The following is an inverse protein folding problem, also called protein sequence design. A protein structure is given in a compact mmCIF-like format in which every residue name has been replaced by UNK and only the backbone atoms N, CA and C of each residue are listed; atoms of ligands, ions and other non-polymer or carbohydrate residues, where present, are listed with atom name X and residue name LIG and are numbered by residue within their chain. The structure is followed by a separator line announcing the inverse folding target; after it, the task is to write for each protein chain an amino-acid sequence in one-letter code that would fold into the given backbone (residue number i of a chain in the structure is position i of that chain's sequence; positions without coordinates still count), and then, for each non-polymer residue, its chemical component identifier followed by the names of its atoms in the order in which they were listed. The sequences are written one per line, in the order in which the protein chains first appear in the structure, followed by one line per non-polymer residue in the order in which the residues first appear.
data_IF_405582504277
#
_entry.id   IF_405582504277
#
_cell.length_a   1.000
_cell.length_b   1.000
_cell.length_c   1.000
_cell.angle_alpha   90.00
_cell.angle_beta   90.00
_cell.angle_gamma   90.00
#
_symmetry.space_group_name_H-M   'P 1'
#
loop_
_entity.id
_entity.type
_entity.pdbx_description
1 polymer ?
#
# COMPACT_ATOMS: atom_id res chain seq x y z
N UNK A 1 16.46 -19.52 -24.75
CA UNK A 1 15.74 -19.30 -23.57
C UNK A 1 14.97 -20.42 -23.10
N UNK A 2 15.46 -20.89 -21.79
CA UNK A 2 14.88 -22.46 -21.01
C UNK A 2 14.17 -21.80 -19.93
N UNK A 3 13.04 -22.40 -20.38
CA UNK A 3 12.10 -22.07 -19.11
C UNK A 3 12.56 -23.08 -17.59
N UNK A 4 12.98 -22.49 -16.36
CA UNK A 4 13.53 -22.93 -15.68
C UNK A 4 12.54 -24.33 -14.52
N UNK A 5 12.47 -25.43 -14.62
CA UNK A 5 11.60 -26.21 -13.64
C UNK A 5 11.66 -25.22 -11.94
N UNK A 6 10.32 -25.11 -11.56
CA UNK A 6 9.99 -24.61 -10.42
C UNK A 6 9.10 -25.73 -9.74
N UNK A 7 9.45 -25.60 -8.66
CA UNK A 7 9.40 -26.69 -7.44
C UNK A 7 7.97 -25.94 -6.61
N UNK A 8 6.94 -26.45 -6.61
CA UNK A 8 5.62 -26.92 -5.92
C UNK A 8 5.77 -27.57 -4.53
N UNK A 9 5.67 -26.47 -3.69
CA UNK A 9 6.10 -26.46 -2.43
C UNK A 9 4.75 -26.47 -1.22
N UNK A 10 4.53 -26.88 -0.48
CA UNK A 10 3.13 -26.98 0.36
C UNK A 10 3.98 -27.06 2.17
N UNK A 11 3.61 -25.79 2.75
CA UNK A 11 4.01 -25.51 3.98
C UNK A 11 2.61 -25.79 4.87
N UNK A 12 3.39 -26.60 6.19
CA UNK A 12 2.49 -27.21 7.29
C UNK A 12 2.53 -26.67 8.61
N UNK A 13 2.09 -25.93 9.81
CA UNK A 13 1.92 -25.54 11.04
C UNK A 13 0.91 -24.83 11.70
N UNK A 14 1.09 -24.26 12.57
CA UNK A 14 0.03 -23.54 13.66
C UNK A 14 -0.43 -22.73 12.85
N UNK A 15 -1.70 -22.19 13.17
CA UNK A 15 -2.26 -21.15 12.44
C UNK A 15 -1.71 -19.48 13.05
N UNK A 16 -1.16 -19.65 14.41
CA UNK A 16 -0.41 -18.59 14.97
C UNK A 16 1.05 -18.27 14.24
N UNK A 17 1.52 -19.27 13.71
CA UNK A 17 2.53 -18.32 12.90
C UNK A 17 2.86 -18.77 11.81
N UNK A 18 1.31 -18.76 11.14
CA UNK A 18 1.06 -18.32 9.26
C UNK A 18 1.86 -16.86 9.32
N UNK A 19 1.63 -15.82 10.00
CA UNK A 19 1.99 -14.63 9.48
C UNK A 19 3.10 -14.28 9.49
N UNK A 20 4.16 -14.82 10.65
CA UNK A 20 5.54 -14.80 10.99
C UNK A 20 6.10 -15.25 9.59
N UNK A 21 5.65 -16.96 9.46
CA UNK A 21 6.21 -17.59 8.36
C UNK A 21 6.24 -17.23 6.98
N UNK A 22 4.73 -16.05 6.40
CA UNK A 22 4.65 -15.67 5.61
C UNK A 22 5.46 -14.28 5.11
N UNK A 23 5.59 -13.96 6.57
CA UNK A 23 6.47 -12.37 5.95
C UNK A 23 8.19 -13.03 6.18
N UNK A 24 8.50 -13.66 6.68
CA UNK A 24 10.32 -14.42 6.48
C UNK A 24 9.87 -15.00 5.01
N UNK A 25 9.45 -15.42 4.25
CA UNK A 25 9.22 -16.10 3.05
C UNK A 25 9.23 -14.84 2.08
N UNK A 26 8.36 -13.80 2.49
CA UNK A 26 7.77 -12.35 1.82
C UNK A 26 9.76 -11.77 1.24
N UNK A 27 10.11 -11.51 2.64
CA UNK A 27 11.77 -11.17 2.64
C UNK A 27 12.80 -12.35 1.62
N UNK A 28 12.49 -13.41 1.59
CA UNK A 28 13.10 -14.30 0.87
C UNK A 28 12.93 -14.02 -0.59
N UNK A 29 11.64 -13.30 -1.20
CA UNK A 29 11.18 -12.97 -2.59
C UNK A 29 11.20 -14.11 -3.44
N UNK A 30 11.63 -15.45 -3.40
CA UNK A 30 11.82 -16.38 -4.49
C UNK A 30 10.41 -17.10 -4.62
N UNK A 31 9.38 -16.88 -3.92
CA UNK A 31 8.29 -17.74 -4.27
C UNK A 31 6.80 -16.90 -4.61
N UNK A 32 6.34 -17.63 -5.28
CA UNK A 32 4.86 -16.96 -5.66
C UNK A 32 4.05 -18.13 -4.65
N UNK A 33 2.82 -17.16 -4.48
CA UNK A 33 1.85 -17.84 -3.45
C UNK A 33 0.43 -18.19 -4.30
N UNK A 34 -0.10 -19.50 -4.03
CA UNK A 34 -1.16 -19.82 -4.64
C UNK A 34 -2.37 -19.96 -3.79
N UNK A 35 -3.41 -19.21 -4.45
CA UNK A 35 -4.44 -19.43 -3.53
C UNK A 35 -4.62 -20.61 -3.95
N UNK A 36 -5.51 -21.66 -2.87
CA UNK A 36 -6.00 -23.02 -2.78
C UNK A 36 -7.44 -22.74 -2.80
N UNK A 37 -8.04 -21.59 -2.77
CA UNK A 37 -9.31 -21.52 -2.53
C UNK A 37 -10.47 -20.84 -4.00
N UNK A 38 -9.70 -21.36 -5.21
CA UNK A 38 -10.24 -21.33 -6.64
C UNK A 38 -12.21 -20.98 -6.55
N UNK A 39 -12.75 -20.86 -5.84
CA UNK A 39 -14.06 -20.69 -6.51
C UNK A 39 -14.64 -19.25 -6.13
N UNK A 40 -13.77 -18.07 -6.56
CA UNK A 40 -13.87 -16.80 -6.34
C UNK A 40 -13.39 -16.33 -7.68
N UNK A 41 -14.12 -15.49 -8.35
CA UNK A 41 -13.95 -14.82 -9.47
C UNK A 41 -12.34 -13.91 -9.39
N UNK A 42 -11.52 -14.08 -9.73
CA UNK A 42 -10.31 -13.25 -9.57
C UNK A 42 -10.51 -11.48 -9.86
N UNK A 43 -11.58 -11.10 -9.34
CA UNK A 43 -11.52 -9.33 -9.14
C UNK A 43 -10.91 -9.67 -8.17
N UNK A 44 -8.90 -9.73 -8.33
CA UNK A 44 -8.07 -9.24 -7.82
C UNK A 44 -8.62 -8.47 -7.04
N UNK A 45 -9.02 -8.68 -5.38
CA UNK A 45 -8.57 -7.93 -4.20
C UNK A 45 -7.24 -7.07 -4.47
N UNK A 46 -7.61 -6.25 -5.34
CA UNK A 46 -6.50 -5.18 -5.52
C UNK A 46 -6.85 -4.25 -4.06
N UNK A 47 -5.51 -4.50 -3.11
CA UNK A 47 -5.10 -4.25 -2.06
C UNK A 47 -6.17 -2.97 -2.01
N UNK A 48 -7.02 -3.08 -1.21
CA UNK A 48 -7.90 -1.57 -1.16
C UNK A 48 -6.74 -0.30 -0.47
N UNK A 49 -5.96 -0.14 -1.26
CA UNK A 49 -5.57 1.62 -1.24
C UNK A 49 -6.81 1.95 -0.59
N UNK A 50 -7.12 2.29 0.69
CA UNK A 50 -8.01 3.46 1.05
C UNK A 50 -7.96 4.26 0.44
N UNK A 51 -9.63 4.80 -0.45
CA UNK A 51 -10.08 5.87 -0.86
C UNK A 51 -9.59 7.13 -0.40
N UNK A 52 -9.06 7.18 0.82
CA UNK A 52 -8.69 8.63 1.77
C UNK A 52 -7.18 8.33 1.32
N UNK A 53 -6.32 7.60 1.08
CA UNK A 53 -5.01 7.24 1.09
C UNK A 53 -4.75 7.34 -0.40
N UNK A 54 -5.44 6.99 -1.37
CA UNK A 54 -5.27 7.39 -2.59
C UNK A 54 -5.13 8.99 -2.78
N UNK A 55 -6.31 9.46 -2.48
CA UNK A 55 -6.79 11.09 -2.66
C UNK A 55 -5.39 11.73 -2.05
N UNK A 56 -5.15 10.82 -0.71
CA UNK A 56 -3.86 11.81 -0.26
C UNK A 56 -2.80 11.79 -0.63
N UNK A 57 -2.66 10.84 -1.23
CA UNK A 57 -1.40 10.44 -2.60
C UNK A 57 -0.95 11.11 -3.74
N UNK A 58 -2.48 11.48 -4.29
CA UNK A 58 -2.58 12.54 -5.17
C UNK A 58 -2.77 13.87 -5.29
N UNK A 59 -2.98 13.90 -3.55
CA UNK A 59 -2.83 15.70 -3.17
C UNK A 59 -1.43 15.76 -3.05
N UNK A 60 -0.75 15.21 -2.36
CA UNK A 60 0.84 14.90 -1.93
C UNK A 60 1.72 15.16 -3.51
N UNK A 61 1.22 14.50 -4.28
CA UNK A 61 1.91 14.14 -5.60
C UNK A 61 1.77 15.70 -6.75
N UNK A 62 0.29 16.32 -6.72
CA UNK A 62 -0.06 17.74 -7.50
C UNK A 62 0.60 18.89 -6.17
N UNK A 63 1.58 18.70 -5.34
CA UNK A 63 2.45 19.70 -4.90
C UNK A 63 3.73 19.91 -5.79
N UNK A 64 3.91 21.47 -5.77
CA UNK A 64 4.92 21.81 -6.71
C UNK A 64 6.18 21.30 -6.03
N UNK A 65 6.21 20.91 -4.43
CA UNK A 65 7.58 21.47 -3.97
C UNK A 65 7.20 19.17 -3.74
N UNK A 66 8.48 18.51 -4.41
CA UNK A 66 8.69 17.20 -3.84
C UNK A 66 9.96 17.17 -2.99
N UNK A 67 10.08 16.41 -2.13
CA UNK A 67 10.78 16.25 -0.51
C UNK A 67 11.22 14.38 -1.44
N UNK A 68 12.62 14.51 -0.92
CA UNK A 68 13.17 13.15 -1.56
C UNK A 68 12.40 12.38 -0.41
N UNK A 69 12.29 10.80 -1.44
CA UNK A 69 11.27 9.80 -0.08
C UNK A 69 12.18 9.57 1.13
N UNK A 70 12.38 9.41 2.00
CA UNK A 70 12.42 9.00 2.80
C UNK A 70 12.91 7.39 2.67
N UNK A 71 14.00 6.67 3.27
CA UNK A 71 13.85 4.89 2.65
C UNK A 71 13.28 4.47 4.20
N UNK A 72 13.82 5.06 5.38
CA UNK A 72 13.77 4.35 6.51
C UNK A 72 12.44 4.75 6.97
N UNK A 73 11.63 3.77 6.86
CA UNK A 73 10.33 3.59 7.90
C UNK A 73 9.93 3.13 8.83
N UNK A 74 11.14 3.46 10.24
CA UNK A 74 10.62 2.89 11.04
C UNK A 74 9.78 4.02 12.30
N UNK A 75 9.79 5.24 11.46
CA UNK A 75 8.72 5.98 12.55
C UNK A 75 7.94 6.62 11.81
N UNK A 76 7.26 5.67 10.41
CA UNK A 76 6.26 6.12 9.26
C UNK A 76 4.51 6.12 9.78
N UNK A 77 3.83 6.52 10.37
CA UNK A 77 2.63 6.15 10.47
C UNK A 77 1.57 6.61 9.38
N UNK A 78 0.80 5.57 8.66
CA UNK A 78 0.44 6.08 7.39
C UNK A 78 -1.22 6.44 7.50
N UNK A 79 -1.77 6.36 8.60
CA UNK A 79 -2.76 7.13 8.84
C UNK A 79 -3.05 8.14 9.28
N UNK A 80 -1.59 8.54 9.85
CA UNK A 80 -1.57 10.02 10.73
C UNK A 80 -1.20 10.67 9.26
N UNK A 81 -0.58 10.23 8.18
CA UNK A 81 -0.07 11.00 7.12
C UNK A 81 -1.38 11.32 6.22
N UNK A 82 -2.08 10.24 5.88
CA UNK A 82 -3.21 10.06 5.34
C UNK A 82 -4.05 11.91 6.08
N UNK A 83 -4.36 11.53 7.40
CA UNK A 83 -5.11 12.45 8.02
C UNK A 83 -4.50 13.90 7.72
N UNK A 84 -3.62 13.90 7.75
CA UNK A 84 -2.78 15.66 7.66
C UNK A 84 -2.88 15.52 6.27
N UNK A 85 -2.67 15.12 5.50
CA UNK A 85 -2.68 15.75 4.03
C UNK A 85 -3.99 15.86 3.65
N UNK A 86 -5.03 15.30 3.91
CA UNK A 86 -6.65 15.77 3.29
C UNK A 86 -7.19 17.32 4.08
N UNK A 87 -6.57 16.53 5.84
CA UNK A 87 -7.08 18.36 6.36
C UNK A 87 -6.26 19.67 5.43
N UNK A 88 -4.83 19.56 5.40
CA UNK A 88 -4.28 20.50 4.48
C UNK A 88 -4.74 20.69 3.04
N UNK A 89 -4.98 19.48 2.24
CA UNK A 89 -5.89 19.88 0.81
C UNK A 89 -7.24 20.82 1.65
N UNK A 90 -7.63 20.31 2.57
CA UNK A 90 -9.21 20.87 2.65
C UNK A 90 -9.27 22.94 3.02
N UNK A 91 -8.10 22.95 3.93
CA UNK A 91 -7.25 24.33 4.23
C UNK A 91 -7.10 25.66 3.35
N UNK A 92 -6.66 24.55 2.19
CA UNK A 92 -6.09 25.21 0.81
C UNK A 92 -7.26 25.61 -0.27
N UNK A 93 -7.91 24.57 -0.08
CA UNK A 93 -9.25 24.59 -1.02
C UNK A 93 -9.77 25.92 -0.32
N UNK A 94 -10.28 25.94 0.74
CA UNK A 94 -10.97 27.02 1.61
C UNK A 94 -10.35 28.56 1.44
N UNK A 95 -9.35 28.49 1.78
CA UNK A 95 -8.47 29.84 2.04
C UNK A 95 -8.56 30.38 0.41
N UNK A 96 -8.75 29.55 -0.47
CA UNK A 96 -8.78 30.03 -2.05
C UNK A 96 -9.75 30.32 -2.57
N UNK A 97 -11.05 29.60 -1.90
CA UNK A 97 -12.30 30.27 -2.06
C UNK A 97 -12.65 31.16 -1.58
N UNK A 98 -12.20 31.66 -0.90
CA UNK A 98 -12.11 32.87 -0.12
C UNK A 98 -11.76 33.87 -0.33
N UNK A 99 -10.33 34.11 -1.24
CA UNK A 99 -10.19 35.13 -2.10
C UNK A 99 -10.62 35.02 -3.55
N UNK A 100 -11.09 34.03 -4.15
CA UNK A 100 -12.29 34.31 -5.14
C UNK A 100 -13.10 35.06 -4.94
N UNK A 101 -13.71 34.53 -4.13
CA UNK A 101 -15.24 35.99 -3.41
C UNK A 101 -14.61 37.26 -3.05
N UNK A 102 -13.44 37.42 -2.97
CA UNK A 102 -13.37 39.14 -2.83
C UNK A 102 -12.59 40.28 -3.86
#
# INVERSE_FOLDING_TARGET
MAIVPVAKVTLYGTADQKHVVLDGLQELGCLHLLDLNDSRDHQSQNSQCSPDAAQALKYLKACPIHRRAVKDNSEFQLDDVVGQALSIQQQRQQLQAELDEL
#
